data_IF_907279380822
#
_entry.id   IF_907279380822
#
_cell.length_a   1.000
_cell.length_b   1.000
_cell.length_c   1.000
_cell.angle_alpha   90.00
_cell.angle_beta   90.00
_cell.angle_gamma   90.00
#
_symmetry.space_group_name_H-M   'P 1'
#
loop_
_entity.id
_entity.type
_entity.pdbx_description
1 polymer ?
#
# COMPACT_ATOMS: atom_id res chain seq x y z
N UNK A 1 -20.64 -20.20 20.19
CA UNK A 1 -21.58 -20.85 18.84
C UNK A 1 -22.07 -20.12 18.05
N UNK A 2 -23.25 -18.71 18.95
CA UNK A 2 -23.66 -18.03 17.50
C UNK A 2 -22.57 -17.36 16.50
N UNK A 3 -21.57 -16.56 17.48
CA UNK A 3 -20.37 -15.60 16.90
C UNK A 3 -19.83 -16.41 16.04
N UNK A 4 -19.24 -17.52 16.19
CA UNK A 4 -18.46 -18.79 15.50
C UNK A 4 -19.15 -19.21 14.52
N UNK A 5 -20.73 -19.22 14.52
CA UNK A 5 -21.65 -20.18 12.81
C UNK A 5 -21.87 -18.90 12.19
N UNK A 6 -21.96 -17.35 12.78
CA UNK A 6 -21.72 -16.09 11.73
C UNK A 6 -20.57 -15.93 11.21
N UNK A 7 -19.99 -15.99 11.88
CA UNK A 7 -18.29 -15.94 11.30
C UNK A 7 -18.03 -16.35 9.74
N UNK A 8 -18.35 -18.33 10.34
CA UNK A 8 -18.13 -19.33 9.41
C UNK A 8 -19.00 -18.75 7.97
N UNK A 9 -20.49 -18.36 8.13
CA UNK A 9 -20.79 -17.61 7.30
C UNK A 9 -20.68 -16.30 5.95
N UNK A 10 -20.27 -15.73 6.86
CA UNK A 10 -19.33 -14.56 6.57
C UNK A 10 -18.37 -14.22 5.86
N UNK A 11 -17.58 -15.26 6.66
CA UNK A 11 -16.09 -15.09 5.75
C UNK A 11 -15.35 -15.69 5.80
N UNK A 12 -16.08 -16.83 6.20
CA UNK A 12 -15.87 -18.38 5.58
C UNK A 12 -14.67 -19.07 6.49
N UNK A 13 -14.09 -20.06 6.22
CA UNK A 13 -12.84 -20.51 6.90
C UNK A 13 -11.49 -21.08 5.77
N UNK A 14 -10.14 -21.12 6.80
CA UNK A 14 -9.42 -21.41 6.25
C UNK A 14 -8.68 -22.43 6.33
N UNK A 15 -8.85 -23.82 5.06
CA UNK A 15 -8.45 -24.80 5.39
C UNK A 15 -9.13 -25.31 6.93
N UNK A 16 -10.45 -25.33 6.88
CA UNK A 16 -11.33 -25.38 7.46
C UNK A 16 -11.47 -25.05 9.35
N UNK A 17 -10.09 -23.73 8.99
CA UNK A 17 -10.48 -23.50 10.70
C UNK A 17 -11.04 -21.75 10.55
N UNK A 18 -11.08 -21.12 11.87
CA UNK A 18 -10.95 -20.16 11.60
C UNK A 18 -9.76 -19.28 11.40
N UNK A 19 -10.22 -17.79 10.62
CA UNK A 19 -8.99 -17.24 10.06
C UNK A 19 -7.92 -17.36 10.72
N UNK A 20 -6.45 -17.00 11.47
CA UNK A 20 -5.28 -16.84 12.59
C UNK A 20 -4.83 -15.88 12.47
N UNK A 21 -5.18 -14.93 13.83
CA UNK A 21 -4.37 -13.89 13.42
C UNK A 21 -3.23 -14.15 14.03
N UNK A 22 -1.62 -13.14 13.45
CA UNK A 22 -0.91 -13.12 13.65
C UNK A 22 -0.15 -11.87 14.78
N UNK A 23 0.76 -12.65 15.50
CA UNK A 23 1.43 -11.65 16.58
C UNK A 23 2.65 -11.09 15.86
N UNK A 24 2.28 -9.63 15.86
CA UNK A 24 2.67 -8.54 15.25
C UNK A 24 4.37 -7.99 16.33
N UNK A 25 5.41 -7.55 16.19
CA UNK A 25 6.46 -7.09 16.40
C UNK A 25 5.91 -5.79 17.21
N UNK A 26 6.38 -5.78 18.54
CA UNK A 26 6.34 -4.35 19.50
C UNK A 26 6.83 -3.02 18.23
N UNK A 27 7.96 -3.00 17.53
CA UNK A 27 8.64 -1.96 17.03
C UNK A 27 7.15 -1.60 15.51
N UNK A 28 6.10 -2.66 15.64
CA UNK A 28 5.15 -2.25 14.75
C UNK A 28 4.28 -1.41 15.31
N UNK A 29 3.75 -2.39 16.75
CA UNK A 29 2.58 -1.84 17.35
C UNK A 29 2.70 -1.10 18.42
N UNK A 30 4.06 0.07 18.72
CA UNK A 30 4.28 1.22 19.30
C UNK A 30 4.28 2.17 18.15
N UNK A 31 4.21 1.63 16.71
CA UNK A 31 4.46 2.73 15.74
C UNK A 31 2.55 3.11 15.67
N UNK A 32 2.25 2.08 15.63
CA UNK A 32 0.82 2.00 15.18
C UNK A 32 -0.46 2.81 16.38
N UNK A 33 0.32 2.61 17.75
CA UNK A 33 -0.28 3.19 18.81
C UNK A 33 0.32 4.56 19.08
N UNK A 34 1.67 5.60 18.46
CA UNK A 34 2.21 6.14 18.43
C UNK A 34 1.52 7.27 17.10
N UNK A 35 1.10 7.07 16.08
CA UNK A 35 0.70 7.22 14.99
C UNK A 35 -0.78 7.38 14.45
N UNK A 36 -1.33 6.59 16.21
CA UNK A 36 -3.41 6.76 15.77
C UNK A 36 -3.67 6.04 14.56
N UNK A 37 -2.99 4.64 14.02
CA UNK A 37 -3.58 3.78 12.65
C UNK A 37 -4.22 2.33 13.03
N UNK A 38 -4.49 1.64 12.85
CA UNK A 38 -4.97 0.42 12.57
C UNK A 38 -4.01 -0.72 12.32
N UNK A 39 -3.80 -1.30 13.28
CA UNK A 39 -2.93 -2.52 12.30
C UNK A 39 -3.44 -4.14 12.97
N UNK A 40 -3.53 -4.80 11.77
CA UNK A 40 -3.82 -6.08 11.92
C UNK A 40 -3.33 -7.14 11.02
N UNK A 41 -3.20 -8.29 11.53
CA UNK A 41 -2.27 -9.11 10.75
C UNK A 41 -2.86 -10.75 11.20
N UNK A 42 -3.28 -10.98 9.44
CA UNK A 42 -4.33 -12.66 9.63
C UNK A 42 -2.76 -13.91 8.78
N UNK A 43 -2.62 -14.75 9.17
CA UNK A 43 -2.43 -16.00 8.22
C UNK A 43 -3.91 -16.60 7.36
N UNK A 44 -3.23 -16.90 6.21
CA UNK A 44 -4.13 -17.94 5.38
C UNK A 44 -2.95 -18.86 5.00
N UNK A 45 -3.76 -20.28 5.25
CA UNK A 45 -2.56 -21.94 5.22
C UNK A 45 -2.98 -22.15 3.84
N UNK A 46 -2.34 -23.13 3.55
CA UNK A 46 -2.48 -24.39 2.36
C UNK A 46 -1.98 -25.64 3.32
N UNK A 47 -2.79 -26.74 2.23
CA UNK A 47 -2.17 -28.09 2.74
C UNK A 47 -0.76 -27.91 2.16
N UNK A 48 0.09 -28.96 3.21
CA UNK A 48 1.21 -29.73 2.70
C UNK A 48 0.90 -30.08 1.43
N UNK A 49 2.41 -29.89 0.22
CA UNK A 49 2.64 -30.19 -0.45
C UNK A 49 3.58 -31.43 0.00
N UNK A 50 4.18 -32.41 -0.99
CA UNK A 50 4.75 -33.62 -0.45
C UNK A 50 6.26 -33.21 -1.76
N UNK A 51 6.02 -32.35 -2.67
CA UNK A 51 6.82 -32.47 -3.68
C UNK A 51 7.64 -30.92 -3.32
N UNK A 52 6.46 -30.00 -3.44
CA UNK A 52 7.01 -29.05 -2.87
C UNK A 52 6.92 -28.11 -1.55
N UNK A 53 8.28 -27.48 -1.29
CA UNK A 53 8.25 -26.77 -0.31
C UNK A 53 6.89 -25.63 -0.15
N UNK A 54 6.62 -25.11 0.97
CA UNK A 54 5.61 -24.25 1.14
C UNK A 54 6.12 -22.74 1.02
N UNK A 55 5.71 -21.94 -0.18
CA UNK A 55 5.83 -20.81 -0.56
C UNK A 55 5.36 -19.27 0.21
N UNK A 56 5.55 -19.21 1.49
CA UNK A 56 5.09 -18.21 2.67
C UNK A 56 5.21 -16.84 1.93
N UNK A 57 4.26 -16.02 1.65
CA UNK A 57 4.60 -14.69 1.74
C UNK A 57 3.80 -14.00 2.37
N UNK A 58 4.25 -12.52 2.77
CA UNK A 58 3.49 -11.57 3.69
C UNK A 58 3.03 -10.66 2.74
N UNK A 59 1.48 -9.95 2.97
CA UNK A 59 1.26 -9.17 2.26
C UNK A 59 0.77 -7.93 3.25
N UNK A 60 1.19 -6.63 2.72
CA UNK A 60 0.83 -5.15 3.82
C UNK A 60 -0.28 -4.49 3.05
N UNK A 61 -1.09 -4.09 3.31
CA UNK A 61 -2.24 -3.13 2.30
C UNK A 61 -2.47 -2.02 3.45
N UNK A 62 -2.58 -0.95 2.91
CA UNK A 62 -2.07 0.48 3.50
C UNK A 62 -3.37 0.95 2.95
N UNK A 63 -4.39 1.56 3.68
CA UNK A 63 -5.24 2.37 3.73
C UNK A 63 -5.39 3.45 4.59
N UNK A 64 -5.52 4.77 4.02
CA UNK A 64 -5.38 6.30 4.60
C UNK A 64 -6.59 7.34 4.08
N UNK A 65 -6.29 8.06 4.75
CA UNK A 65 -7.25 9.16 4.47
C UNK A 65 -6.03 10.45 4.36
N UNK A 66 -6.40 11.41 3.09
CA UNK A 66 -5.73 12.54 3.24
C UNK A 66 -5.16 13.36 4.45
N UNK A 67 -4.47 14.35 4.41
CA UNK A 67 -3.81 14.58 5.72
C UNK A 67 -3.88 16.19 6.24
N UNK A 68 -4.39 16.88 5.07
CA UNK A 68 -4.38 18.57 4.95
C UNK A 68 -5.49 18.98 3.89
N UNK A 69 -6.29 19.57 4.51
CA UNK A 69 -7.50 20.23 3.75
C UNK A 69 -6.89 20.56 1.92
N UNK A 70 -8.17 19.75 0.91
CA UNK A 70 -7.96 20.12 -0.34
C UNK A 70 -7.72 21.62 -0.86
N UNK A 71 -7.93 22.46 0.19
CA UNK A 71 -7.11 24.27 -0.34
C UNK A 71 -6.19 24.37 0.03
N UNK A 72 -5.38 23.56 0.61
CA UNK A 72 -3.94 24.08 0.84
C UNK A 72 -3.35 23.65 -0.46
N UNK A 73 -1.96 24.13 -0.77
CA UNK A 73 -1.56 24.17 -1.66
C UNK A 73 -0.92 22.64 -2.14
N UNK A 74 -1.26 22.11 -2.88
CA UNK A 74 -0.32 20.47 -3.64
C UNK A 74 0.43 19.87 -2.97
N UNK A 75 1.58 20.71 -3.19
CA UNK A 75 2.97 20.37 -2.36
C UNK A 75 2.58 20.17 -0.92
N UNK A 76 1.82 20.71 -0.03
CA UNK A 76 2.36 20.72 0.87
C UNK A 76 0.92 19.43 1.41
N UNK A 77 0.10 19.43 0.88
CA UNK A 77 -0.81 17.93 0.67
C UNK A 77 -0.21 16.67 0.34
N UNK A 78 0.30 16.71 -0.72
CA UNK A 78 1.58 15.27 -0.51
C UNK A 78 2.45 15.15 -0.39
N UNK A 79 3.42 16.23 0.61
CA UNK A 79 3.98 16.20 1.53
C UNK A 79 3.37 15.30 3.24
N UNK A 80 2.48 16.04 2.93
CA UNK A 80 1.26 15.45 4.54
C UNK A 80 1.20 14.38 4.39
N UNK A 81 1.02 13.66 3.07
CA UNK A 81 0.35 12.38 2.74
C UNK A 81 1.78 12.02 2.86
N UNK A 82 3.00 11.53 2.47
CA UNK A 82 4.14 11.32 2.67
C UNK A 82 4.41 10.68 4.26
N UNK A 83 4.41 12.15 4.89
CA UNK A 83 4.76 11.79 6.77
C UNK A 83 3.66 11.25 7.36
N UNK A 84 2.65 10.92 6.87
CA UNK A 84 1.45 10.05 7.73
C UNK A 84 1.16 8.97 7.19
N UNK A 85 1.82 8.18 5.56
CA UNK A 85 2.08 7.25 4.98
C UNK A 85 3.39 6.52 6.01
N UNK A 86 4.70 7.30 5.49
CA UNK A 86 6.33 6.71 6.45
C UNK A 86 5.88 5.91 7.56
N UNK A 87 5.14 6.15 8.68
CA UNK A 87 5.17 5.57 10.22
C UNK A 87 4.18 4.26 9.82
N UNK A 88 3.62 3.84 8.53
CA UNK A 88 2.84 3.19 8.13
C UNK A 88 3.62 1.61 7.57
N UNK A 89 4.46 2.69 6.45
CA UNK A 89 5.20 1.69 5.96
C UNK A 89 6.25 0.99 6.79
N UNK A 90 6.66 2.08 7.89
CA UNK A 90 7.92 1.43 8.29
C UNK A 90 7.31 0.11 9.56
N UNK A 91 5.93 0.50 10.22
CA UNK A 91 5.38 -0.78 10.48
C UNK A 91 5.25 -2.03 10.13
N UNK A 92 4.52 -1.76 8.78
CA UNK A 92 4.84 -2.97 7.53
C UNK A 92 6.39 -3.77 7.13
N UNK A 93 6.94 -3.27 7.08
CA UNK A 93 8.30 -3.15 6.89
C UNK A 93 8.76 -4.28 7.76
N UNK A 94 8.95 -3.36 9.17
CA UNK A 94 9.12 -4.06 10.64
C UNK A 94 8.32 -5.26 10.26
N UNK A 95 7.09 -5.67 10.87
CA UNK A 95 6.66 -6.56 10.33
C UNK A 95 6.79 -7.67 9.10
N UNK A 96 8.04 -7.32 8.42
CA UNK A 96 8.43 -8.53 7.41
C UNK A 96 7.61 -8.50 6.33
N UNK A 97 6.73 -7.68 6.22
CA UNK A 97 5.97 -7.41 4.72
C UNK A 97 6.73 -7.89 3.40
N UNK A 98 6.70 -8.76 2.74
CA UNK A 98 7.33 -8.86 1.07
C UNK A 98 6.88 -7.88 0.16
N UNK A 99 5.52 -7.90 -0.13
CA UNK A 99 4.73 -7.14 -0.97
C UNK A 99 3.62 -6.15 -0.03
N UNK A 100 4.12 -4.70 -0.80
CA UNK A 100 3.04 -3.84 -0.06
C UNK A 100 2.09 -3.25 -0.98
N UNK A 101 0.98 -2.53 -0.70
CA UNK A 101 -0.01 -2.07 -2.03
C UNK A 101 -0.33 -1.11 -0.93
N UNK A 102 -0.27 0.41 -1.94
CA UNK A 102 -0.93 1.59 -1.58
C UNK A 102 -2.50 1.44 -2.28
N UNK A 103 -3.14 2.00 -1.85
CA UNK A 103 -4.47 3.00 -2.50
C UNK A 103 -4.32 3.58 -3.85
N UNK A 104 -5.39 3.55 -4.82
CA UNK A 104 -5.67 4.12 -5.73
C UNK A 104 -5.65 5.64 -5.43
N UNK A 105 -4.15 6.63 -6.11
CA UNK A 105 -3.95 7.71 -6.58
C UNK A 105 -3.60 8.28 -4.86
N UNK A 106 -2.88 7.40 -4.24
CA UNK A 106 -2.50 7.43 -2.57
C UNK A 106 -2.22 8.78 -2.17
N UNK A 107 -1.53 9.49 -3.12
CA UNK A 107 -0.58 10.94 -3.51
C UNK A 107 -1.46 12.30 -3.63
N UNK A 108 -2.79 11.67 -3.99
CA UNK A 108 -3.40 13.25 -3.71
C UNK A 108 -4.88 12.86 -3.40
N UNK A 109 -5.82 13.64 -3.16
CA UNK A 109 -7.19 13.98 -3.05
C UNK A 109 -7.92 12.90 -4.19
N UNK A 110 -9.04 12.50 -3.86
CA UNK A 110 -9.62 11.67 -4.72
C UNK A 110 -11.06 13.09 -5.56
N UNK A 111 -10.01 13.72 -6.54
CA UNK A 111 -10.69 15.23 -6.49
C UNK A 111 -11.21 14.97 -8.54
N UNK A 112 -11.35 13.77 -8.84
CA UNK A 112 -11.78 13.35 -10.26
C UNK A 112 -13.46 13.90 -10.07
N UNK A 113 -14.22 13.62 -9.54
CA UNK A 113 -15.14 13.76 -9.02
C UNK A 113 -15.61 15.57 -9.05
N UNK A 114 -14.68 16.45 -8.97
CA UNK A 114 -14.84 18.10 -9.57
C UNK A 114 -14.74 17.95 -11.34
N UNK A 115 -14.24 17.08 -11.81
CA UNK A 115 -13.66 17.76 -13.26
C UNK A 115 -12.75 18.48 -13.45
N UNK A 116 -12.25 19.52 -12.23
CA UNK A 116 -11.88 20.18 -12.40
C UNK A 116 -10.18 20.09 -13.32
N UNK A 117 -9.46 20.57 -14.04
CA UNK A 117 -8.01 20.00 -14.14
C UNK A 117 -6.81 20.59 -14.06
N UNK A 118 -7.05 21.49 -12.80
CA UNK A 118 -6.47 22.58 -12.31
C UNK A 118 -5.72 20.81 -11.16
N UNK A 119 -6.14 19.79 -10.90
CA UNK A 119 -5.29 18.45 -10.09
C UNK A 119 -4.57 17.64 -11.24
N UNK A 120 -4.73 17.97 -12.25
CA UNK A 120 -3.80 17.20 -13.24
C UNK A 120 -2.39 17.23 -12.83
N UNK A 121 -1.93 18.67 -12.07
CA UNK A 121 -0.39 18.78 -11.27
C UNK A 121 -0.21 17.82 -10.62
N UNK A 122 -0.91 17.06 -9.63
CA UNK A 122 -0.54 16.06 -8.90
C UNK A 122 -0.08 14.78 -9.61
N UNK A 123 -0.34 15.09 -11.12
CA UNK A 123 0.18 13.69 -12.38
C UNK A 123 1.83 14.05 -12.16
N UNK A 124 2.65 12.82 -12.18
CA UNK A 124 3.85 13.22 -11.85
C UNK A 124 4.34 12.03 -12.98
N UNK A 125 6.04 11.64 -13.42
CA UNK A 125 6.45 10.72 -14.47
C UNK A 125 6.63 9.45 -13.57
N UNK A 126 6.61 8.40 -14.45
CA UNK A 126 6.51 6.85 -13.09
C UNK A 126 7.65 6.93 -12.30
N UNK A 127 8.64 7.31 -12.85
CA UNK A 127 10.19 7.51 -11.84
C UNK A 127 10.11 8.76 -11.46
N UNK A 128 8.90 9.60 -10.81
CA UNK A 128 8.34 10.73 -10.13
C UNK A 128 8.85 10.77 -8.65
N UNK A 129 8.78 11.83 -7.99
CA UNK A 129 8.94 11.60 -6.53
C UNK A 129 8.29 10.66 -5.95
N UNK A 130 6.83 9.78 -5.88
CA UNK A 130 6.56 8.98 -4.73
C UNK A 130 7.33 7.73 -5.37
N UNK A 131 7.69 7.75 -6.75
CA UNK A 131 8.21 6.41 -6.62
C UNK A 131 9.70 6.04 -6.30
N UNK A 132 10.33 7.65 -6.28
CA UNK A 132 11.77 7.47 -5.24
C UNK A 132 11.51 7.67 -3.85
N UNK A 133 10.64 8.55 -3.27
CA UNK A 133 10.39 7.98 -1.98
C UNK A 133 10.33 6.74 -1.50
N UNK A 134 9.08 5.95 -2.35
CA UNK A 134 9.06 4.60 -1.80
C UNK A 134 10.30 3.70 -2.09
N UNK A 135 11.06 3.73 -3.03
CA UNK A 135 12.43 3.25 -3.85
C UNK A 135 12.78 3.34 -2.38
N UNK A 136 13.47 4.18 -1.74
CA UNK A 136 13.90 3.61 -0.13
C UNK A 136 13.30 2.82 0.75
N UNK A 137 12.02 2.67 0.67
CA UNK A 137 11.70 1.81 1.73
C UNK A 137 11.36 0.46 0.81
N UNK A 138 11.67 0.16 -0.44
CA UNK A 138 11.75 -1.08 -0.57
C UNK A 138 12.81 -1.35 -0.49
N UNK A 139 14.07 -0.46 -0.80
CA UNK A 139 15.51 -1.16 -0.68
C UNK A 139 15.79 -1.46 0.97
N UNK A 140 15.43 -0.66 1.94
CA UNK A 140 15.31 -0.31 3.51
C UNK A 140 14.72 -1.73 3.45
N UNK A 141 13.79 -2.31 3.45
CA UNK A 141 12.73 -3.34 3.99
C UNK A 141 12.89 -4.71 2.98
N UNK A 142 13.41 -4.51 1.72
CA UNK A 142 14.00 -5.71 0.79
C UNK A 142 12.03 -6.30 0.67
N UNK A 143 11.28 -5.38 -0.03
CA UNK A 143 9.91 -5.51 -0.16
C UNK A 143 9.74 -4.91 -1.72
N UNK A 144 8.69 -5.68 -2.07
CA UNK A 144 8.34 -5.10 -3.37
C UNK A 144 7.20 -4.61 -3.25
N UNK A 145 6.69 -2.67 -3.41
CA UNK A 145 5.82 -1.95 -3.07
C UNK A 145 5.53 -1.86 -4.70
N UNK A 146 3.94 -1.83 -4.75
CA UNK A 146 2.72 -1.26 -5.55
C UNK A 146 2.47 0.09 -5.28
N UNK A 147 2.51 1.01 -5.96
CA UNK A 147 2.03 2.48 -6.10
C UNK A 147 1.29 2.94 -7.15
N UNK A 148 0.00 2.84 -7.05
CA UNK A 148 -1.20 3.58 -7.86
C UNK A 148 -1.08 5.05 -8.02
N UNK A 149 -0.42 5.44 -8.88
CA UNK A 149 -0.42 7.47 -9.09
C UNK A 149 -1.13 8.01 -10.21
N UNK A 150 -1.24 9.20 -9.97
CA UNK A 150 -1.76 9.69 -11.69
C UNK A 150 -0.40 9.99 -11.89
N UNK A 151 -0.35 9.51 -13.29
CA UNK A 151 0.76 9.33 -14.43
C UNK A 151 0.60 10.33 -15.36
N UNK A 152 1.78 11.20 -15.29
CA UNK A 152 2.01 11.96 -16.71
C UNK A 152 2.87 11.43 -17.63
N UNK A 153 2.50 10.93 -18.77
CA UNK A 153 3.52 10.05 -20.06
C UNK A 153 4.12 11.36 -20.66
N UNK A 154 5.62 11.81 -20.14
CA UNK A 154 6.18 13.04 -20.98
C UNK A 154 6.62 12.35 -22.53
N UNK A 155 6.69 11.29 -22.58
CA UNK A 155 7.09 10.09 -23.98
C UNK A 155 6.18 10.96 -24.80
N UNK A 156 4.77 10.72 -24.28
CA UNK A 156 3.42 10.62 -25.61
C UNK A 156 2.60 11.80 -25.06
N UNK A 157 3.07 12.66 -25.20
CA UNK A 157 2.33 13.79 -25.56
C UNK A 157 1.69 14.80 -24.25
N UNK A 158 2.92 14.49 -22.85
CA UNK A 158 1.87 14.73 -21.57
C UNK A 158 0.95 13.77 -21.02
N UNK A 159 0.50 12.72 -22.00
CA UNK A 159 -1.03 11.89 -21.48
C UNK A 159 -1.15 11.84 -19.99
N UNK A 160 -2.46 12.15 -19.49
CA UNK A 160 -2.29 11.86 -17.76
C UNK A 160 -2.97 10.25 -18.18
N UNK A 161 -2.32 9.67 -17.16
CA UNK A 161 -3.16 8.11 -16.74
C UNK A 161 -3.25 7.87 -15.40
N UNK A 162 -4.06 6.51 -15.54
CA UNK A 162 -4.16 6.30 -13.72
C UNK A 162 -3.22 4.51 -13.90
N UNK A 163 -2.35 4.34 -13.11
CA UNK A 163 -1.17 3.69 -13.14
C UNK A 163 -0.70 3.45 -11.65
N UNK A 164 -0.67 2.03 -11.81
CA UNK A 164 -0.28 1.25 -10.74
C UNK A 164 1.25 0.94 -11.34
N UNK A 165 2.84 1.27 -10.70
CA UNK A 165 3.77 0.86 -10.63
C UNK A 165 3.86 0.11 -9.61
N UNK A 166 5.00 -0.89 -9.90
CA UNK A 166 5.47 -1.77 -9.35
C UNK A 166 7.40 -2.05 -8.96
N UNK A 167 7.79 -1.37 -7.92
CA UNK A 167 8.78 -1.21 -7.77
C UNK A 167 9.32 -2.36 -6.60
N UNK A 168 10.34 -2.89 -7.05
CA UNK A 168 10.94 -4.10 -7.31
C UNK A 168 11.86 -4.09 -5.67
N UNK A 169 11.95 -4.57 -4.83
CA UNK A 169 12.91 -4.98 -3.68
C UNK A 169 14.50 -4.08 -3.72
N UNK A 170 14.81 -4.38 -5.22
CA UNK A 170 16.24 -3.62 -5.91
C UNK A 170 15.73 -2.11 -5.33
N UNK A 171 14.64 -2.11 -5.63
CA UNK A 171 14.33 0.08 -5.91
C UNK A 171 14.36 0.13 -7.40
N UNK A 172 14.39 -0.69 -8.32
CA UNK A 172 14.58 -1.05 -9.52
C UNK A 172 12.67 -0.62 -9.84
N UNK A 173 12.37 0.14 -11.45
CA UNK A 173 10.93 -0.18 -11.13
C UNK A 173 10.63 -1.11 -12.43
N UNK A 174 10.31 -2.73 -11.85
CA UNK A 174 9.55 -4.02 -12.48
C UNK A 174 9.15 -3.82 -13.50
N UNK A 175 7.86 -2.77 -13.64
CA UNK A 175 6.77 -2.38 -14.12
C UNK A 175 5.81 -1.58 -14.09
N UNK A 176 4.82 -1.44 -14.80
CA UNK A 176 3.55 -0.57 -15.09
C UNK A 176 2.29 -1.33 -15.55
N UNK A 177 1.28 -0.79 -14.70
CA UNK A 177 -0.01 -1.02 -15.25
C UNK A 177 -1.02 0.00 -15.70
N UNK A 178 -1.37 0.48 -16.52
CA UNK A 178 -2.42 1.60 -16.51
C UNK A 178 -3.77 1.25 -16.73
N UNK A 179 -4.97 1.86 -16.13
CA UNK A 179 -6.12 1.30 -16.43
C UNK A 179 -7.14 1.80 -17.54
#
# INVERSE_FOLDING_TARGET
MFLQEVNRLLTGLNCGKELEAIALPESATSLSATHGFDLQAYSFHADKEVIREPRVVRVGLIQNSIALPTTAHFVDQKKAIFEKVKPIIDAAGSSGVNILCLQEAWMMPFAICTRDKRWCEFAEPVDGESTKFLRSYALKYNMVIISPILERDMNHGEVIWNTAVVIGNHGNIIGIHRK
#
